data_IF_571110499721
#
_entry.id   IF_571110499721
#
_cell.length_a   1.000
_cell.length_b   1.000
_cell.length_c   1.000
_cell.angle_alpha   90.00
_cell.angle_beta   90.00
_cell.angle_gamma   90.00
#
_symmetry.space_group_name_H-M   'P 1'
#
loop_
_entity.id
_entity.type
_entity.pdbx_description
1 polymer ?
#
# COMPACT_ATOMS: atom_id res chain seq x y z
N UNK A 1 14.62 -7.40 -13.21
CA UNK A 1 13.83 -8.59 -14.00
C UNK A 1 13.75 -9.98 -13.56
N UNK A 2 13.05 -10.66 -12.55
CA UNK A 2 13.45 -12.33 -13.19
C UNK A 2 13.12 -12.72 -13.59
N UNK A 3 13.63 -13.65 -14.79
CA UNK A 3 13.47 -14.07 -16.17
C UNK A 3 12.24 -14.13 -16.10
N UNK A 4 11.39 -14.66 -15.71
CA UNK A 4 10.07 -15.58 -15.75
C UNK A 4 8.83 -14.83 -16.07
N UNK A 5 8.96 -13.61 -15.88
CA UNK A 5 7.89 -12.44 -16.04
C UNK A 5 8.13 -11.86 -17.30
N UNK A 6 7.36 -12.08 -18.38
CA UNK A 6 7.08 -11.44 -19.70
C UNK A 6 6.78 -10.37 -19.72
N UNK A 7 6.70 -9.76 -20.94
CA UNK A 7 6.10 -8.20 -21.29
C UNK A 7 5.09 -8.06 -21.13
N UNK A 8 4.01 -8.63 -20.69
CA UNK A 8 2.70 -8.60 -20.65
C UNK A 8 2.56 -8.18 -19.10
N UNK A 9 3.45 -8.48 -17.97
CA UNK A 9 3.62 -8.04 -16.79
C UNK A 9 3.38 -6.34 -16.71
N UNK A 10 3.73 -5.62 -17.98
CA UNK A 10 3.57 -4.26 -17.58
C UNK A 10 1.86 -3.82 -17.92
N UNK A 11 1.02 -4.58 -18.21
CA UNK A 11 -0.47 -4.46 -18.57
C UNK A 11 -1.09 -5.24 -17.49
N UNK A 12 -0.15 -5.90 -16.31
CA UNK A 12 -1.15 -6.21 -15.26
C UNK A 12 -1.74 -7.52 -15.11
N UNK A 13 -0.77 -8.62 -16.55
CA UNK A 13 -1.10 -9.89 -16.63
C UNK A 13 -0.85 -11.09 -15.52
N UNK A 14 -0.58 -10.61 -14.09
CA UNK A 14 -0.68 -11.16 -13.28
C UNK A 14 -1.16 -11.12 -11.99
N UNK A 15 -2.04 -11.85 -11.61
CA UNK A 15 -2.64 -11.91 -10.70
C UNK A 15 -2.08 -11.42 -9.34
N UNK A 16 -2.98 -10.83 -8.70
CA UNK A 16 -2.56 -10.25 -7.26
C UNK A 16 -3.43 -10.56 -6.31
N UNK A 17 -3.23 -10.48 -4.94
CA UNK A 17 -4.45 -10.61 -3.64
C UNK A 17 -4.80 -9.12 -3.90
N UNK A 18 -5.71 -9.12 -3.61
CA UNK A 18 -6.40 -7.07 -3.21
C UNK A 18 -5.26 -6.91 -2.03
N UNK A 19 -5.29 -7.28 -0.62
CA UNK A 19 -4.34 -6.88 0.54
C UNK A 19 -3.30 -6.51 -0.35
N UNK A 20 -2.30 -7.77 -0.99
CA UNK A 20 -1.51 -7.22 -1.67
C UNK A 20 -0.98 -5.81 -2.66
N UNK A 21 -2.15 -5.86 -3.01
CA UNK A 21 -2.41 -4.56 -4.00
C UNK A 21 -2.40 -2.91 -3.27
N UNK A 22 -3.93 -3.07 -2.41
CA UNK A 22 -3.90 -2.49 -1.53
C UNK A 22 -2.45 -1.56 -0.42
N UNK A 23 -1.69 -2.86 -0.27
CA UNK A 23 -0.49 -2.23 0.59
C UNK A 23 0.63 -1.93 -0.41
N UNK A 24 0.62 -2.05 -1.86
CA UNK A 24 1.57 -1.62 -2.52
C UNK A 24 1.22 -0.38 -2.77
N UNK A 25 0.25 0.45 -2.47
CA UNK A 25 -0.33 1.54 -2.89
C UNK A 25 -0.22 2.47 -1.21
N UNK A 26 -0.62 1.19 -0.30
CA UNK A 26 0.15 2.46 0.86
C UNK A 26 1.62 2.75 0.82
N UNK A 27 2.44 1.52 0.38
CA UNK A 27 4.34 2.43 0.12
C UNK A 27 3.71 3.64 -0.66
N UNK A 28 3.22 3.81 -1.38
CA UNK A 28 3.25 5.35 -2.16
C UNK A 28 2.53 6.52 -1.36
N UNK A 29 1.44 6.13 -0.66
CA UNK A 29 0.84 7.07 0.25
C UNK A 29 1.95 7.52 1.83
N UNK A 30 2.79 6.22 1.97
CA UNK A 30 3.74 6.12 2.95
C UNK A 30 4.89 7.21 2.80
N UNK A 31 5.26 7.26 1.66
CA UNK A 31 6.68 8.60 0.84
C UNK A 31 7.38 7.21 0.55
N UNK A 32 7.37 5.89 0.42
CA UNK A 32 8.22 4.96 0.40
C UNK A 32 8.04 3.91 1.59
N UNK A 33 7.32 3.93 2.16
CA UNK A 33 7.69 3.14 3.96
C UNK A 33 6.48 1.81 3.59
N UNK A 34 7.42 0.75 3.79
CA UNK A 34 5.93 -0.07 3.60
C UNK A 34 6.08 -0.46 5.18
N UNK A 35 4.95 -1.02 5.49
CA UNK A 35 4.33 -1.78 6.48
C UNK A 35 4.03 -3.09 6.55
N UNK A 36 3.79 -3.56 7.37
CA UNK A 36 2.94 -4.73 6.82
C UNK A 36 1.57 -4.94 7.24
N UNK A 37 1.09 -5.42 6.55
CA UNK A 37 -0.79 -4.91 6.74
C UNK A 37 -1.09 -6.04 8.22
N UNK A 38 -1.52 -5.48 9.16
CA UNK A 38 -2.23 -5.96 10.18
C UNK A 38 -3.60 -5.36 10.47
N UNK A 39 -4.05 -6.91 10.83
CA UNK A 39 -5.65 -6.58 11.00
C UNK A 39 -6.06 -6.79 12.52
N UNK A 40 -5.43 -7.41 12.95
CA UNK A 40 -5.42 -7.50 14.81
C UNK A 40 -4.73 -6.73 15.38
N UNK A 41 -5.41 -5.75 15.90
CA UNK A 41 -4.41 -4.54 16.92
C UNK A 41 -4.89 -5.00 18.45
N UNK A 42 -5.17 -5.72 19.09
CA UNK A 42 -5.04 -6.19 20.60
C UNK A 42 -6.02 -7.39 20.66
N UNK A 43 -5.73 -8.40 21.54
CA UNK A 43 -6.52 -9.63 21.80
C UNK A 43 -6.46 -9.41 23.30
N UNK A 44 -7.74 -9.89 23.95
CA UNK A 44 -7.95 -9.73 25.29
C UNK A 44 -8.79 -11.21 25.80
N UNK A 45 -8.48 -11.69 26.85
CA UNK A 45 -8.97 -12.80 27.44
C UNK A 45 -10.33 -12.03 28.36
N UNK A 46 -11.39 -13.37 28.63
CA UNK A 46 -12.95 -12.74 29.27
C UNK A 46 -12.71 -11.75 30.56
N UNK A 47 -11.41 -12.53 31.03
CA UNK A 47 -10.63 -11.44 32.21
C UNK A 47 -9.99 -10.15 32.60
N UNK A 48 -9.74 -9.70 30.72
CA UNK A 48 -9.35 -8.40 30.46
C UNK A 48 -7.88 -8.64 30.64
N UNK A 49 -7.51 -9.72 30.24
CA UNK A 49 -5.75 -10.10 30.17
C UNK A 49 -5.82 -9.47 29.03
N UNK A 50 -4.18 -9.07 28.48
CA UNK A 50 -3.91 -8.55 27.13
C UNK A 50 -3.33 -9.87 26.75
N UNK A 51 -3.74 -10.27 25.39
CA UNK A 51 -2.94 -11.80 25.07
C UNK A 51 -1.85 -11.18 24.46
N UNK A 52 -2.43 -10.33 23.19
CA UNK A 52 -1.68 -9.94 21.74
C UNK A 52 -1.77 -8.37 21.69
N UNK A 53 -1.09 -7.93 21.67
CA UNK A 53 -1.20 -5.86 21.47
C UNK A 53 0.13 -5.57 20.11
N UNK A 54 -0.52 -5.26 19.02
CA UNK A 54 0.05 -4.91 18.04
C UNK A 54 1.17 -3.43 18.41
N UNK A 55 2.17 -3.33 17.81
CA UNK A 55 2.55 -2.32 17.97
C UNK A 55 3.35 -1.09 17.08
N UNK A 56 3.05 -0.12 17.04
CA UNK A 56 3.97 0.70 15.83
C UNK A 56 4.92 0.09 15.06
N UNK A 57 5.72 0.08 14.46
CA UNK A 57 6.68 -0.31 13.92
C UNK A 57 7.14 0.92 12.54
N UNK A 58 8.48 1.16 12.56
CA UNK A 58 8.72 2.21 11.79
C UNK A 58 8.63 2.26 10.23
N UNK A 59 8.32 0.66 9.73
CA UNK A 59 8.43 -0.22 8.54
C UNK A 59 9.71 -0.07 7.84
N UNK A 60 9.58 -0.51 6.76
CA UNK A 60 10.82 -0.65 6.25
C UNK A 60 10.95 0.44 4.60
N UNK A 61 11.85 1.61 4.46
CA UNK A 61 11.78 2.10 3.42
C UNK A 61 12.95 1.47 2.05
N UNK A 62 11.57 1.23 1.19
CA UNK A 62 11.58 0.12 0.06
C UNK A 62 11.26 1.07 -1.56
N UNK A 63 10.82 2.61 -0.86
CA UNK A 63 11.04 3.59 -2.03
C UNK A 63 12.05 4.48 -1.44
N UNK A 64 12.78 5.54 -2.55
CA UNK A 64 12.72 6.73 -1.83
C UNK A 64 11.75 8.24 -1.98
N UNK A 65 11.66 8.45 -0.67
CA UNK A 65 10.54 9.46 -0.94
C UNK A 65 10.04 9.91 -2.23
N UNK A 66 11.64 11.03 -2.85
CA UNK A 66 10.67 11.19 -4.12
C UNK A 66 10.33 10.58 -5.44
N UNK A 67 10.47 9.23 -5.48
CA UNK A 67 10.44 8.14 -6.10
C UNK A 67 8.53 8.15 -5.81
N UNK A 68 8.29 8.03 -4.59
CA UNK A 68 7.11 7.67 -4.32
C UNK A 68 6.16 8.69 -4.69
N UNK A 69 6.72 10.24 -4.28
CA UNK A 69 5.99 11.43 -4.76
C UNK A 69 5.64 11.91 -5.74
N UNK A 70 6.52 11.47 -6.64
CA UNK A 70 6.77 12.04 -8.41
C UNK A 70 5.45 10.60 -8.70
N UNK A 71 5.41 9.51 -8.29
CA UNK A 71 4.28 8.17 -8.81
C UNK A 71 2.85 8.91 -8.40
N UNK A 72 2.99 9.57 -7.43
CA UNK A 72 1.90 10.08 -6.65
C UNK A 72 1.55 11.11 -7.39
N UNK A 73 2.30 12.61 -7.86
CA UNK A 73 1.73 13.09 -9.06
C UNK A 73 1.54 12.64 -10.24
N UNK A 74 1.67 12.03 -10.77
CA UNK A 74 1.33 11.30 -12.22
C UNK A 74 -0.07 10.91 -11.79
N UNK A 75 -0.30 10.04 -10.83
CA UNK A 75 -1.87 9.70 -10.49
C UNK A 75 -2.53 10.48 -10.13
N UNK A 76 -2.73 11.69 -9.64
CA UNK A 76 -3.45 12.93 -9.40
C UNK A 76 -4.35 13.32 -10.24
N UNK A 77 -4.38 13.17 -11.65
CA UNK A 77 -5.42 13.38 -12.42
C UNK A 77 -5.90 12.06 -12.67
N UNK A 78 -6.00 11.37 -12.36
CA UNK A 78 -6.56 9.68 -12.56
C UNK A 78 -7.79 9.96 -11.85
N UNK A 79 -9.10 9.40 -12.27
CA UNK A 79 -10.39 9.47 -11.20
C UNK A 79 -10.75 10.91 -11.40
N UNK A 80 -10.65 11.99 -12.19
CA UNK A 80 -11.27 13.23 -12.18
C UNK A 80 -13.11 13.15 -12.20
N UNK A 81 -13.42 11.91 -12.68
CA UNK A 81 -14.77 11.81 -13.01
C UNK A 81 -15.09 11.41 -11.64
N UNK A 82 -14.78 11.20 -10.81
CA UNK A 82 -15.57 10.32 -9.46
C UNK A 82 -16.06 11.42 -8.35
N UNK A 83 -15.70 13.11 -8.71
CA UNK A 83 -15.22 14.09 -8.17
C UNK A 83 -15.34 14.10 -6.58
N UNK A 84 -14.03 13.76 -6.41
CA UNK A 84 -13.47 13.28 -5.01
C UNK A 84 -13.24 15.12 -4.41
N UNK A 85 -13.66 15.33 -3.27
CA UNK A 85 -13.36 16.57 -2.67
C UNK A 85 -12.18 16.99 -1.73
N UNK A 86 -11.34 16.14 -1.93
CA UNK A 86 -10.07 15.90 -1.11
C UNK A 86 -8.87 15.41 -2.40
N UNK A 87 -7.70 15.88 -1.67
CA UNK A 87 -6.63 15.65 -2.42
C UNK A 87 -6.55 13.86 -2.98
N UNK A 88 -6.39 13.44 -4.00
CA UNK A 88 -6.57 11.94 -4.37
C UNK A 88 -5.23 11.56 -5.09
N UNK A 89 -5.09 10.36 -5.02
CA UNK A 89 -4.01 9.71 -6.44
C UNK A 89 -4.64 8.71 -6.35
N UNK A 90 -4.89 8.25 -7.86
CA UNK A 90 -5.91 6.72 -7.92
C UNK A 90 -4.99 6.40 -9.36
N UNK A 91 -5.49 4.80 -9.21
CA UNK A 91 -5.26 4.33 -10.52
C UNK A 91 -6.57 3.17 -11.29
N UNK A 92 -6.83 2.92 -12.79
CA UNK A 92 -8.10 1.98 -13.22
C UNK A 92 -7.18 0.87 -13.13
#
# INVERSE_FOLDING_TARGET
LTPERGLAQAIGASEVLPLEHFNAYGVLASGGIYHEPTVILKVVDSQGRVLQEWKPNAGVRVLPAQVAYMISDILRPVGAALNIKRPYAAKT
#
